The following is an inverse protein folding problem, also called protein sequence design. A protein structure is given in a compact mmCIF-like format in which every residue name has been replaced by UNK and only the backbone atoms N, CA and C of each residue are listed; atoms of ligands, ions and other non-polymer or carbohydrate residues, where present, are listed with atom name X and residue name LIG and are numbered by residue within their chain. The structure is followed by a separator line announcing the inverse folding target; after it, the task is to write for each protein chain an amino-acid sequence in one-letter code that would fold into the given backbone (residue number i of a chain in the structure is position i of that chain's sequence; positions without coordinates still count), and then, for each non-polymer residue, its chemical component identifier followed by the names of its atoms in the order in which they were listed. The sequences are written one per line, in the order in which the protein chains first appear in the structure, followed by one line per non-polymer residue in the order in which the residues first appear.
data_IF_292793394233
#
_entry.id   IF_292793394233
#
_cell.length_a   1.000
_cell.length_b   1.000
_cell.length_c   1.000
_cell.angle_alpha   90.00
_cell.angle_beta   90.00
_cell.angle_gamma   90.00
#
_symmetry.space_group_name_H-M   'P 1'
#
loop_
_entity.id
_entity.type
_entity.pdbx_description
1 polymer ?
#
# COMPACT_ATOMS: atom_id res chain seq x y z
N UNK A 1 5.21 -15.50 7.12
CA UNK A 1 6.47 -14.56 7.02
C UNK A 1 6.25 -13.09 7.54
N UNK A 2 7.37 -12.99 7.82
CA UNK A 2 7.57 -11.74 8.67
C UNK A 2 7.01 -10.40 7.67
N UNK A 3 6.46 -9.15 8.16
CA UNK A 3 5.57 -7.80 7.11
C UNK A 3 7.00 -7.16 6.90
N UNK A 4 7.00 -7.02 5.65
CA UNK A 4 7.64 -5.58 5.16
C UNK A 4 7.10 -4.42 4.60
N UNK A 5 7.28 -3.64 5.23
CA UNK A 5 6.24 -2.04 4.97
C UNK A 5 7.04 -1.44 3.65
N UNK A 6 7.53 -1.89 3.25
CA UNK A 6 8.27 -0.80 1.55
C UNK A 6 7.74 -1.50 0.87
N UNK A 7 7.77 -3.29 1.08
CA UNK A 7 6.92 -4.07 0.18
C UNK A 7 5.33 -3.81 0.23
N UNK A 8 4.62 -3.41 1.34
CA UNK A 8 3.22 -2.92 1.08
C UNK A 8 3.01 -1.58 0.72
N UNK A 9 3.97 -0.85 0.34
CA UNK A 9 3.90 0.01 0.01
C UNK A 9 3.99 0.29 -1.84
N UNK A 10 5.35 -0.48 -1.94
CA UNK A 10 5.47 -0.76 -3.15
C UNK A 10 4.24 -1.74 -4.03
N UNK A 11 4.04 -2.59 -3.25
CA UNK A 11 1.91 -2.61 -4.16
C UNK A 11 1.08 -2.24 -4.06
N UNK A 12 1.00 -0.95 -3.22
CA UNK A 12 -0.31 -0.34 -2.87
C UNK A 12 -0.35 0.35 -4.48
N UNK A 13 1.28 0.98 -4.26
CA UNK A 13 1.71 2.69 -5.38
C UNK A 13 1.43 1.70 -6.90
N UNK A 14 2.55 0.53 -7.06
CA UNK A 14 2.01 -0.09 -8.49
C UNK A 14 0.68 -0.33 -8.52
N UNK A 15 -0.62 -1.01 -7.71
CA UNK A 15 -1.62 -1.56 -8.20
C UNK A 15 -2.44 0.17 -8.28
N UNK A 16 -2.31 1.23 -7.97
CA UNK A 16 -3.02 2.24 -8.17
C UNK A 16 -2.57 2.72 -9.33
N UNK A 17 -0.94 2.58 -10.05
CA UNK A 17 -0.74 2.89 -11.18
C UNK A 17 -1.22 2.14 -12.05
N UNK A 18 -2.07 0.89 -12.37
CA UNK A 18 -2.93 0.24 -13.40
C UNK A 18 -4.29 0.95 -13.82
N UNK A 19 -3.99 1.44 -15.07
CA UNK A 19 -5.41 2.17 -15.69
C UNK A 19 -6.58 0.87 -15.94
N UNK A 20 -7.10 0.47 -14.68
CA UNK A 20 -8.40 0.20 -15.19
C UNK A 20 -9.44 0.87 -15.38
N UNK A 21 -10.57 0.08 -16.31
CA UNK A 21 -11.69 1.08 -16.31
C UNK A 21 -12.66 0.36 -15.00
N UNK A 22 -13.20 1.37 -14.65
CA UNK A 22 -14.51 1.02 -13.23
C UNK A 22 -15.20 -0.40 -13.79
N UNK A 23 -14.93 -1.55 -12.61
CA UNK A 23 -15.65 -2.81 -12.93
C UNK A 23 -14.47 -3.68 -13.71
N UNK A 24 -13.81 -3.50 -14.49
CA UNK A 24 -12.88 -4.56 -14.92
C UNK A 24 -12.19 -4.71 -13.59
N UNK A 25 -11.76 -6.31 -13.76
CA UNK A 25 -11.14 -7.26 -13.24
C UNK A 25 -9.98 -7.98 -13.72
N UNK A 26 -7.88 -7.22 -13.16
CA UNK A 26 -7.68 -7.72 -13.57
C UNK A 26 -7.02 -9.11 -12.73
N UNK A 27 -6.51 -10.49 -13.48
CA UNK A 27 -6.14 -11.44 -13.13
C UNK A 27 -4.66 -11.73 -13.65
N UNK A 28 -3.73 -11.82 -12.65
CA UNK A 28 -2.54 -12.49 -12.58
C UNK A 28 -2.45 -13.75 -12.00
N UNK A 29 -2.08 -14.68 -13.31
CA UNK A 29 -1.30 -16.18 -13.50
C UNK A 29 -0.04 -16.21 -12.77
N UNK A 30 0.53 -15.18 -13.18
CA UNK A 30 2.40 -15.17 -12.91
C UNK A 30 2.76 -13.72 -12.33
N UNK A 31 2.41 -13.77 -10.96
CA UNK A 31 3.06 -12.59 -10.04
C UNK A 31 4.84 -12.29 -10.28
N UNK A 32 5.08 -13.25 -10.55
CA UNK A 32 6.60 -13.39 -11.30
C UNK A 32 7.14 -12.54 -12.48
N UNK A 33 5.68 -12.74 -13.59
CA UNK A 33 5.92 -11.94 -14.74
C UNK A 33 4.67 -10.44 -14.73
N UNK A 34 3.66 -10.80 -14.41
CA UNK A 34 2.82 -9.76 -14.58
C UNK A 34 2.92 -8.64 -13.98
N UNK A 35 3.78 -8.89 -12.46
CA UNK A 35 3.60 -8.27 -11.15
C UNK A 35 4.89 -8.18 -10.23
N UNK A 36 5.89 -7.84 -11.09
CA UNK A 36 7.21 -7.83 -10.48
C UNK A 36 7.76 -6.91 -9.51
N UNK A 37 7.86 -7.11 -8.19
CA UNK A 37 8.95 -5.67 -7.53
C UNK A 37 10.05 -5.78 -7.35
N UNK A 38 11.62 -5.59 -7.89
CA UNK A 38 12.76 -5.36 -8.01
C UNK A 38 13.13 -5.71 -5.68
N UNK A 39 14.17 -6.96 -5.77
CA UNK A 39 14.04 -7.65 -4.72
C UNK A 39 13.17 -8.19 -4.01
N UNK A 40 11.85 -8.79 -4.59
CA UNK A 40 11.07 -9.44 -3.73
C UNK A 40 10.37 -10.64 -4.76
N UNK A 41 10.43 -11.52 -3.85
CA UNK A 41 9.73 -13.15 -4.69
C UNK A 41 8.26 -12.85 -4.67
N UNK A 42 7.98 -13.64 -5.64
CA UNK A 42 6.38 -13.67 -5.87
C UNK A 42 5.92 -14.44 -4.50
N UNK A 43 6.55 -15.05 -3.44
CA UNK A 43 6.04 -15.30 -2.41
C UNK A 43 5.86 -14.55 -1.33
N UNK A 44 6.67 -13.55 -1.73
CA UNK A 44 6.68 -12.00 -0.85
C UNK A 44 5.63 -11.02 -1.20
N UNK A 45 5.36 -11.10 -2.25
CA UNK A 45 4.88 -10.32 -2.80
C UNK A 45 2.86 -10.96 -2.50
N UNK A 46 2.76 -12.15 -2.85
CA UNK A 46 1.27 -12.29 -2.39
C UNK A 46 1.06 -12.83 -0.66
N UNK A 47 2.18 -12.78 -0.17
CA UNK A 47 2.03 -12.71 1.40
C UNK A 47 1.35 -11.23 1.85
N UNK A 48 1.89 -10.00 1.25
CA UNK A 48 1.79 -8.87 1.61
C UNK A 48 0.51 -8.96 0.79
N UNK A 49 0.14 -8.79 -0.65
CA UNK A 49 -0.92 -8.43 -1.09
C UNK A 49 -2.22 -9.23 -0.52
N UNK A 50 -2.23 -10.16 0.47
CA UNK A 50 -2.92 -10.85 1.67
C UNK A 50 -3.28 -9.85 2.35
N UNK A 51 -1.75 -9.27 2.70
CA UNK A 51 -1.88 -8.83 4.17
C UNK A 51 -3.16 -7.16 3.66
N UNK A 52 -2.72 -6.88 2.61
CA UNK A 52 -3.61 -5.71 1.56
C UNK A 52 -4.91 -5.95 1.86
N UNK A 53 -5.47 -7.12 1.11
CA UNK A 53 -6.36 -7.12 1.22
C UNK A 53 -7.58 -7.47 2.44
N UNK A 54 -6.89 -8.47 3.34
CA UNK A 54 -7.32 -8.25 4.55
C UNK A 54 -7.56 -7.45 5.39
N UNK A 55 -7.07 -6.37 5.25
CA UNK A 55 -7.31 -4.46 5.60
C UNK A 55 -8.26 -3.88 4.85
N UNK A 56 -8.91 -4.37 4.05
CA UNK A 56 -9.91 -3.74 3.09
C UNK A 56 -9.41 -2.88 1.99
N UNK A 57 -7.97 -2.99 1.98
CA UNK A 57 -7.08 -1.52 1.12
C UNK A 57 -7.84 -1.75 -0.36
N UNK A 58 -7.74 -2.86 -0.83
CA UNK A 58 -8.25 -3.88 -2.23
C UNK A 58 -9.36 -4.43 -2.23
N UNK A 59 -9.94 -4.02 -3.63
CA UNK A 59 -11.11 -5.25 -4.11
C UNK A 59 -10.62 -6.17 -4.81
N UNK A 60 -10.45 -7.48 -4.37
CA UNK A 60 -9.93 -8.68 -4.95
C UNK A 60 -10.93 -9.67 -6.53
N UNK A 61 -12.17 -8.53 -6.27
CA UNK A 61 -13.14 -9.37 -6.57
C UNK A 61 -13.60 -10.50 -6.29
N UNK A 62 -13.57 -10.94 -4.96
CA UNK A 62 -14.75 -11.83 -4.57
C UNK A 62 -13.78 -13.14 -4.38
N UNK A 63 -12.05 -12.97 -5.19
CA UNK A 63 -11.14 -14.27 -4.82
C UNK A 63 -10.25 -14.26 -4.04
N UNK A 64 -10.06 -15.15 -2.99
CA UNK A 64 -8.82 -15.15 -2.52
C UNK A 64 -7.62 -15.23 -3.06
N UNK A 65 -6.12 -14.70 -2.83
CA UNK A 65 -5.40 -14.84 -3.22
C UNK A 65 -4.61 -16.32 -3.80
N UNK A 66 -3.91 -16.36 -4.56
CA UNK A 66 -2.91 -17.88 -4.10
C UNK A 66 -1.69 -17.18 -4.06
N UNK A 67 -0.63 -18.13 -3.50
CA UNK A 67 0.48 -18.05 -3.76
C UNK A 67 1.36 -17.87 -5.19
N UNK A 68 0.18 -17.92 -6.37
CA UNK A 68 1.12 -17.43 -7.27
C UNK A 68 0.29 -16.22 -8.47
N UNK A 69 -1.15 -16.21 -7.81
CA UNK A 69 -1.91 -15.65 -8.45
C UNK A 69 -2.99 -14.69 -7.59
N UNK A 70 -3.46 -13.88 -8.34
CA UNK A 70 -4.48 -12.86 -7.49
C UNK A 70 -5.50 -12.04 -8.61
N UNK A 71 -6.66 -11.96 -8.04
CA UNK A 71 -7.36 -10.77 -8.51
C UNK A 71 -7.26 -9.58 -8.13
N UNK A 72 -8.01 -8.62 -8.78
CA UNK A 72 -7.74 -7.10 -8.48
C UNK A 72 -8.63 -5.84 -9.21
N UNK A 73 -9.76 -5.51 -8.78
CA UNK A 73 -10.37 -4.42 -9.12
C UNK A 73 -9.99 -3.44 -8.88
N UNK A 74 -9.87 -3.21 -7.89
CA UNK A 74 -9.59 -1.48 -7.72
C UNK A 74 -8.88 -1.30 -6.37
N UNK A 75 -8.34 -0.27 -5.80
CA UNK A 75 -8.16 0.54 -4.49
C UNK A 75 -9.33 0.78 -4.12
N UNK A 76 -9.59 0.31 -2.48
CA UNK A 76 -11.19 1.46 -1.53
C UNK A 76 -10.22 2.42 -1.37
N UNK A 77 -11.45 3.67 -0.70
CA UNK A 77 -10.94 4.89 -0.46
C UNK A 77 -10.30 4.83 0.75
N UNK A 78 -9.79 3.58 1.74
CA UNK A 78 -9.03 3.67 2.20
C UNK A 78 -7.74 3.17 1.92
N UNK A 79 -7.46 2.52 0.78
CA UNK A 79 -6.19 1.88 -0.41
C UNK A 79 -5.84 3.10 -0.46
N UNK A 80 -6.31 4.41 -1.12
CA UNK A 80 -5.88 5.31 -1.96
C UNK A 80 -5.60 6.53 -0.69
N UNK A 81 -6.58 6.79 0.39
CA UNK A 81 -5.91 7.56 1.26
C UNK A 81 -4.29 6.82 2.54
N UNK A 82 -4.43 5.65 2.06
CA UNK A 82 -2.92 4.96 2.29
C UNK A 82 -1.85 5.27 1.16
N UNK A 83 -2.34 5.04 0.16
CA UNK A 83 -1.41 5.56 -1.14
C UNK A 83 -1.02 7.09 -1.14
N UNK A 84 -1.79 8.10 -0.82
CA UNK A 84 -1.60 9.10 -1.06
C UNK A 84 -0.61 9.45 0.06
N UNK A 85 -0.74 9.17 1.61
CA UNK A 85 0.03 9.34 2.70
C UNK A 85 1.00 9.43 2.53
N UNK A 86 1.61 7.80 1.52
CA UNK A 86 3.19 7.66 1.46
C UNK A 86 3.34 7.67 0.30
N UNK A 87 3.22 8.51 -0.82
CA UNK A 87 3.40 8.75 -1.81
C UNK A 87 4.85 9.46 -2.03
N UNK A 88 4.95 10.38 -1.53
CA UNK A 88 6.45 11.31 -1.19
C UNK A 88 6.86 10.26 -0.33
N UNK A 89 8.52 10.48 -0.91
CA UNK A 89 8.91 9.67 -0.62
C UNK A 89 10.52 10.28 0.81
N UNK A 90 9.96 11.56 0.98
CA UNK A 90 10.54 12.53 2.36
C UNK A 90 9.58 12.00 3.40
N UNK A 91 7.93 12.03 3.23
CA UNK A 91 7.25 12.00 3.82
C UNK A 91 7.39 9.90 4.32
N UNK A 92 7.68 9.31 3.50
CA UNK A 92 7.67 7.68 4.02
C UNK A 92 8.73 7.25 4.86
N UNK A 93 10.07 8.14 4.38
CA UNK A 93 11.03 7.66 5.34
C UNK A 93 10.84 8.27 6.56
N UNK A 94 10.34 9.71 6.89
CA UNK A 94 10.19 10.01 7.86
C UNK A 94 9.32 9.35 9.17
N UNK A 95 8.04 8.91 7.91
CA UNK A 95 7.13 8.25 8.65
C UNK A 95 8.03 7.34 9.22
N UNK A 96 8.74 6.30 8.55
CA UNK A 96 9.63 4.58 8.77
C UNK A 96 10.25 5.39 10.02
N UNK A 97 11.13 6.44 9.90
CA UNK A 97 12.26 6.96 11.43
C UNK A 97 11.35 6.77 12.59
N UNK A 98 10.18 7.67 11.97
CA UNK A 98 9.41 7.73 13.50
C UNK A 98 8.54 6.42 14.48
N UNK A 99 8.11 5.88 13.28
CA UNK A 99 7.87 4.08 14.27
C UNK A 99 8.79 3.51 14.55
N UNK A 100 10.07 3.64 14.10
CA UNK A 100 10.89 3.05 14.37
C UNK A 100 11.65 3.00 15.53
N UNK A 101 11.34 5.22 16.14
CA UNK A 101 11.78 5.08 17.61
C UNK A 101 10.49 5.34 18.61
N UNK A 102 9.21 5.04 17.76
CA UNK A 102 8.32 4.63 18.85
C UNK A 102 8.47 3.21 19.21
N UNK A 103 9.42 2.36 18.49
CA UNK A 103 8.99 1.12 19.12
C UNK A 103 7.98 -0.20 18.49
N UNK A 104 6.98 0.28 17.72
CA UNK A 104 6.30 -0.19 17.03
C UNK A 104 6.14 -0.39 15.75
N UNK A 105 5.56 -0.98 14.76
CA UNK A 105 5.35 -0.90 13.73
C UNK A 105 4.53 -1.70 12.67
N UNK A 106 3.09 -0.85 13.36
CA UNK A 106 1.61 -1.68 12.19
C UNK A 106 1.32 -0.46 11.32
N UNK A 107 0.67 -1.12 10.59
CA UNK A 107 -0.01 -0.80 9.20
C UNK A 107 -0.55 0.38 9.44
N UNK A 108 -1.55 0.55 10.66
CA UNK A 108 -2.34 1.76 11.13
C UNK A 108 -1.47 3.19 11.74
N UNK A 109 -0.48 2.31 12.17
CA UNK A 109 0.70 3.45 13.10
C UNK A 109 1.27 3.85 12.08
N UNK A 110 1.63 3.34 11.03
CA UNK A 110 2.05 4.49 9.72
C UNK A 110 2.02 5.43 8.88
N UNK A 111 0.45 4.82 8.54
CA UNK A 111 -0.86 5.38 7.56
C UNK A 111 -1.21 6.46 8.94
N UNK A 112 -1.30 6.59 9.99
CA UNK A 112 -1.76 7.40 10.75
C UNK A 112 -0.74 8.49 10.87
N UNK A 113 0.73 8.34 11.32
CA UNK A 113 2.10 8.90 11.11
C UNK A 113 2.08 9.86 9.75
N UNK A 114 2.12 8.79 8.52
CA UNK A 114 2.37 9.43 6.90
C UNK A 114 1.02 10.68 6.98
N UNK A 115 -0.47 10.39 7.59
CA UNK A 115 -1.12 11.50 7.37
C UNK A 115 -1.06 12.69 8.32
N UNK A 116 -0.76 12.87 9.77
CA UNK A 116 -0.26 13.31 10.48
C UNK A 116 0.98 14.74 9.95
N UNK A 117 1.83 13.95 9.38
CA UNK A 117 2.95 14.72 8.27
C UNK A 117 2.26 15.26 7.48
N UNK A 118 1.55 15.08 6.38
CA UNK A 118 0.88 15.29 5.49
C UNK A 118 -0.30 16.57 6.12
N UNK A 119 -0.63 16.74 6.86
CA UNK A 119 -1.52 17.91 8.13
C UNK A 119 -0.42 18.68 8.25
N UNK A 120 0.89 18.37 8.76
CA UNK A 120 1.42 19.25 9.53
C UNK A 120 2.28 20.45 8.22
N UNK A 121 2.54 19.28 6.85
CA UNK A 121 2.98 20.00 5.38
C UNK A 121 1.79 21.30 5.10
N UNK A 122 0.64 20.58 4.80
CA UNK A 122 -0.49 21.91 4.41
C UNK A 122 -0.82 22.72 5.15
N UNK A 123 -0.51 22.86 6.36
CA UNK A 123 -0.79 23.89 7.43
C UNK A 123 0.56 24.59 7.19
N UNK A 124 1.57 24.53 6.89
CA UNK A 124 2.95 25.53 6.56
C UNK A 124 2.53 26.09 5.17
N UNK A 125 1.77 25.58 4.16
CA UNK A 125 1.55 25.72 3.20
C UNK A 125 0.36 26.53 2.78
N UNK A 126 -0.60 26.09 3.65
CA UNK A 126 -2.07 27.29 3.72
C UNK A 126 -2.37 28.48 5.04
N UNK A 127 -1.97 27.84 5.90
CA UNK A 127 -2.04 28.65 7.17
C UNK A 127 -3.49 27.89 7.87
N UNK A 128 -3.82 26.94 7.20
CA UNK A 128 -4.69 26.37 8.06
C UNK A 128 -4.52 25.45 9.10
N UNK A 129 -4.56 24.98 10.34
CA UNK A 129 -5.18 24.18 10.89
C UNK A 129 -6.03 22.79 10.97
N UNK A 130 -5.61 21.84 10.74
CA UNK A 130 -6.46 20.86 10.50
C UNK A 130 -6.67 19.30 11.54
#
# INVERSE_FOLDING_TARGET
MQRDMDLIRAIVLKLESWDLRPGAIMFSNDIENDFQITGYTAHQISYHFNLIAENGWIDTAGRNPTSRSFTFRSLTSKGHDFADSVRDDKIWATTKEGALKAGGFTLELLGNLAKGLVKKQLEKHTGIEL
#
